data_IF_194594053217
#
_entry.id   IF_194594053217
#
_cell.length_a   1.000
_cell.length_b   1.000
_cell.length_c   1.000
_cell.angle_alpha   90.00
_cell.angle_beta   90.00
_cell.angle_gamma   90.00
#
_symmetry.space_group_name_H-M   'P 1'
#
loop_
_entity.id
_entity.type
_entity.pdbx_description
1 polymer ?
#
# COMPACT_ATOMS: atom_id res chain seq x y z
N UNK A 1 -12.26 1.60 -36.80
CA UNK A 1 -11.05 2.48 -36.90
C UNK A 1 -11.66 2.58 -35.09
N UNK A 2 -10.32 1.90 -34.29
CA UNK A 2 -10.92 2.40 -32.84
C UNK A 2 -9.62 3.15 -32.88
N UNK A 3 -9.75 4.94 -32.69
CA UNK A 3 -9.05 5.79 -32.43
C UNK A 3 -8.36 5.53 -30.79
N UNK A 4 -7.21 5.93 -31.14
CA UNK A 4 -6.11 5.83 -30.28
C UNK A 4 -6.06 6.66 -29.07
N UNK A 5 -6.87 6.51 -27.88
CA UNK A 5 -6.84 7.26 -27.02
C UNK A 5 -5.89 8.09 -26.22
N UNK A 6 -6.21 9.32 -26.03
CA UNK A 6 -5.05 10.28 -26.35
C UNK A 6 -4.71 10.40 -25.15
N UNK A 7 -3.19 10.07 -25.26
CA UNK A 7 -2.72 9.76 -23.69
C UNK A 7 -2.33 11.02 -22.67
N UNK A 8 -2.50 11.31 -21.12
CA UNK A 8 -1.93 12.08 -20.63
C UNK A 8 -0.68 11.80 -19.71
N UNK A 9 -0.03 12.85 -20.09
CA UNK A 9 1.33 11.95 -19.16
C UNK A 9 1.22 12.73 -17.28
N UNK A 10 1.22 11.43 -16.42
CA UNK A 10 1.30 11.77 -15.18
C UNK A 10 2.54 11.87 -14.72
N UNK A 11 2.95 12.39 -13.81
CA UNK A 11 4.25 12.46 -12.76
C UNK A 11 3.89 11.60 -11.10
N UNK A 12 4.65 10.81 -10.84
CA UNK A 12 4.39 10.27 -9.59
C UNK A 12 6.05 10.06 -8.90
N UNK A 13 6.01 9.88 -7.50
CA UNK A 13 7.20 9.91 -6.46
C UNK A 13 6.59 8.93 -5.48
N UNK A 14 7.88 8.11 -4.69
CA UNK A 14 7.55 7.74 -3.36
C UNK A 14 7.89 9.08 -2.25
N UNK A 15 6.99 9.25 -1.42
CA UNK A 15 7.79 10.00 -0.49
C UNK A 15 8.08 10.91 -0.27
N UNK A 16 9.57 10.34 -0.18
CA UNK A 16 10.71 11.18 -0.06
C UNK A 16 11.62 11.37 -1.29
N UNK A 17 10.72 10.73 -2.61
CA UNK A 17 11.60 11.62 -3.82
C UNK A 17 12.61 10.54 -4.36
N UNK A 18 13.33 9.49 -3.68
CA UNK A 18 14.25 8.99 -4.48
C UNK A 18 13.72 7.91 -5.19
N UNK A 19 12.65 7.50 -5.39
CA UNK A 19 12.22 7.26 -6.78
C UNK A 19 11.11 8.41 -7.66
N UNK A 20 11.37 8.35 -8.64
CA UNK A 20 10.32 9.13 -9.48
C UNK A 20 10.08 9.01 -10.61
N UNK A 21 9.18 8.96 -11.35
CA UNK A 21 8.40 8.23 -12.95
C UNK A 21 7.77 9.31 -13.36
N UNK A 22 7.19 8.58 -14.49
CA UNK A 22 5.87 9.32 -15.31
C UNK A 22 5.52 8.17 -15.99
N UNK A 23 4.24 8.27 -15.94
CA UNK A 23 3.23 7.34 -16.72
C UNK A 23 2.46 7.81 -17.69
N UNK A 24 2.27 7.50 -19.13
CA UNK A 24 1.60 7.87 -19.72
C UNK A 24 0.07 7.23 -19.98
N UNK A 25 -0.96 7.51 -20.09
CA UNK A 25 -2.53 6.82 -19.73
C UNK A 25 -3.74 8.06 -20.54
N UNK A 26 -4.60 7.21 -20.71
CA UNK A 26 -6.19 7.91 -21.04
C UNK A 26 -5.71 8.97 -19.63
N UNK A 27 -6.74 9.44 -19.89
CA UNK A 27 -7.46 10.35 -18.97
C UNK A 27 -7.81 9.39 -17.63
N UNK A 28 -7.48 9.25 -16.28
CA UNK A 28 -7.94 8.41 -15.24
C UNK A 28 -9.07 8.83 -14.79
N UNK A 29 -9.98 7.76 -15.15
CA UNK A 29 -11.62 7.76 -15.11
C UNK A 29 -12.23 6.97 -13.79
N UNK A 30 -11.24 6.00 -13.48
CA UNK A 30 -11.16 4.90 -12.59
C UNK A 30 -9.98 3.83 -12.25
N UNK A 31 -9.99 3.33 -11.46
CA UNK A 31 -9.06 2.46 -10.67
C UNK A 31 -9.65 1.34 -10.06
N UNK A 32 -8.54 0.50 -9.99
CA UNK A 32 -8.93 -1.06 -9.30
C UNK A 32 -8.62 -1.04 -8.21
N UNK A 33 -9.23 -1.58 -6.92
CA UNK A 33 -9.14 -1.71 -5.78
C UNK A 33 -9.11 -3.33 -5.16
N UNK A 34 -8.43 -4.06 -5.08
CA UNK A 34 -8.42 -5.50 -4.52
C UNK A 34 -8.37 -5.72 -3.38
N UNK A 35 -9.83 -6.54 -2.91
CA UNK A 35 -9.98 -6.84 -1.65
C UNK A 35 -8.75 -7.99 -0.77
N UNK A 36 -7.69 -8.52 -1.55
CA UNK A 36 -6.78 -9.26 -1.10
C UNK A 36 -6.02 -9.00 0.21
N UNK A 37 -5.64 -9.27 1.32
CA UNK A 37 -5.28 -8.86 2.52
C UNK A 37 -4.21 -8.23 2.65
N UNK A 38 -2.83 -8.17 1.41
CA UNK A 38 -2.14 -6.96 1.35
C UNK A 38 -2.75 -5.55 0.77
N UNK A 39 -3.60 -5.86 -0.30
CA UNK A 39 -4.13 -4.52 -1.19
C UNK A 39 -5.15 -3.60 -0.26
N UNK A 40 -5.85 -4.93 0.86
CA UNK A 40 -6.94 -4.01 1.63
C UNK A 40 -5.64 -2.76 2.70
N UNK A 41 -4.92 -3.91 3.24
CA UNK A 41 -3.91 -3.38 4.21
C UNK A 41 -3.36 -2.34 3.80
N UNK A 42 -3.04 -1.95 2.52
CA UNK A 42 -2.16 -0.58 2.14
C UNK A 42 -3.20 0.28 1.31
N UNK A 43 -4.05 -0.04 1.15
CA UNK A 43 -5.12 1.07 0.61
C UNK A 43 -5.27 1.27 -0.80
N UNK A 44 -4.59 0.27 -1.73
CA UNK A 44 -4.19 0.37 -2.85
C UNK A 44 -5.13 1.00 -4.04
N UNK A 45 -4.85 1.78 -5.04
CA UNK A 45 -5.87 1.78 -5.88
C UNK A 45 -4.83 1.86 -7.43
N UNK A 46 -5.07 0.92 -7.93
CA UNK A 46 -4.43 0.14 -9.06
C UNK A 46 -5.03 1.43 -10.24
N UNK A 47 -4.01 1.44 -10.96
CA UNK A 47 -3.85 1.87 -12.79
C UNK A 47 -2.91 0.67 -13.30
N UNK A 48 -3.39 0.52 -14.86
CA UNK A 48 -2.83 -0.50 -15.60
C UNK A 48 -2.10 0.82 -16.72
N UNK A 49 -1.12 0.53 -16.54
CA UNK A 49 -0.40 1.08 -17.83
C UNK A 49 -0.61 0.63 -19.54
N UNK A 50 -1.75 1.34 -20.62
CA UNK A 50 -1.87 1.35 -21.51
C UNK A 50 -1.60 1.57 -22.86
N UNK A 51 -0.80 0.38 -23.45
CA UNK A 51 -1.37 -0.51 -23.33
C UNK A 51 0.08 -1.57 -23.35
N UNK A 52 1.45 -0.97 -22.97
CA UNK A 52 2.92 -1.33 -22.74
C UNK A 52 3.49 -0.60 -21.66
N UNK A 53 4.28 -1.37 -21.25
CA UNK A 53 5.36 -1.05 -20.08
C UNK A 53 6.39 0.30 -20.33
N UNK A 54 6.20 0.77 -22.27
CA UNK A 54 7.17 1.79 -22.90
C UNK A 54 6.69 3.12 -22.31
N UNK A 55 4.85 3.15 -21.75
CA UNK A 55 4.39 4.50 -21.32
C UNK A 55 4.56 4.56 -19.58
N UNK A 56 5.57 3.54 -19.42
CA UNK A 56 6.40 4.08 -17.75
C UNK A 56 7.47 4.47 -18.12
N UNK A 57 8.20 5.60 -17.60
CA UNK A 57 9.65 5.80 -17.47
C UNK A 57 9.40 6.36 -16.33
N UNK A 58 11.20 5.86 -15.88
CA UNK A 58 11.40 6.16 -14.38
C UNK A 58 12.54 7.11 -14.87
N UNK A 59 12.10 8.42 -13.78
CA UNK A 59 12.64 9.51 -13.62
C UNK A 59 13.79 9.90 -13.12
N UNK A 60 14.00 9.45 -11.96
CA UNK A 60 14.97 8.55 -10.79
C UNK A 60 15.08 7.98 -10.31
N UNK A 61 15.64 6.90 -10.06
CA UNK A 61 16.02 5.45 -9.40
C UNK A 61 15.99 4.79 -10.20
N UNK A 62 15.94 3.14 -9.60
CA UNK A 62 15.50 2.21 -10.84
C UNK A 62 14.49 1.05 -10.10
N UNK A 63 13.25 0.69 -10.65
CA UNK A 63 12.97 -0.26 -10.28
C UNK A 63 13.14 -2.02 -9.72
N UNK A 64 14.50 -2.12 -9.64
CA UNK A 64 14.70 -3.06 -9.31
C UNK A 64 15.67 -3.31 -7.95
N UNK A 65 16.53 -1.45 -7.86
CA UNK A 65 17.68 -1.34 -7.01
C UNK A 65 17.28 -0.35 -6.07
N UNK A 66 16.58 0.92 -6.82
CA UNK A 66 15.77 1.88 -5.94
C UNK A 66 14.72 1.59 -4.82
N UNK A 67 13.78 0.64 -5.72
CA UNK A 67 12.58 -0.02 -4.50
C UNK A 67 12.81 -1.43 -4.52
N UNK A 68 12.49 -1.98 -3.19
CA UNK A 68 12.70 -3.25 -2.69
C UNK A 68 10.77 -3.50 -2.88
N UNK A 69 11.20 -5.01 -2.98
CA UNK A 69 10.01 -6.21 -2.99
C UNK A 69 9.45 -6.61 -1.81
N UNK A 70 8.41 -6.89 -1.82
CA UNK A 70 7.25 -8.03 -0.50
C UNK A 70 6.78 -8.63 -1.51
N UNK A 71 7.15 -10.05 -1.33
CA UNK A 71 6.38 -11.30 -1.88
C UNK A 71 5.84 -12.19 -0.52
N UNK A 72 4.77 -13.05 -0.62
CA UNK A 72 4.40 -13.56 0.04
C UNK A 72 3.58 -14.75 -0.82
N UNK A 73 3.08 -16.21 -0.48
CA UNK A 73 2.87 -17.20 -0.49
C UNK A 73 3.00 -17.50 -1.54
N UNK A 74 2.57 -17.72 -3.03
CA UNK A 74 2.68 -18.37 -4.27
C UNK A 74 3.67 -17.53 -4.79
N UNK A 75 4.45 -16.36 -4.55
CA UNK A 75 4.87 -15.25 -4.81
C UNK A 75 4.70 -14.89 -6.11
N UNK A 76 3.75 -14.49 -6.45
CA UNK A 76 2.83 -14.51 -7.61
C UNK A 76 2.73 -13.03 -8.09
N UNK A 77 2.96 -12.18 -7.51
CA UNK A 77 2.99 -10.81 -7.90
C UNK A 77 3.96 -10.04 -6.45
N UNK A 78 4.86 -9.29 -7.03
CA UNK A 78 5.90 -8.40 -6.03
C UNK A 78 5.21 -7.22 -5.96
N UNK A 79 5.11 -6.66 -4.87
CA UNK A 79 4.88 -5.35 -4.45
C UNK A 79 5.64 -4.45 -3.84
N UNK A 80 6.29 -3.47 -5.11
CA UNK A 80 7.24 -2.87 -5.09
C UNK A 80 6.86 -1.28 -4.21
N UNK A 81 7.95 -1.18 -3.13
CA UNK A 81 7.57 -0.56 -2.29
C UNK A 81 9.07 0.61 -2.20
N UNK A 82 8.88 1.76 -1.70
CA UNK A 82 10.18 2.63 -1.27
C UNK A 82 11.14 1.99 0.07
N UNK A 83 12.28 1.39 0.14
CA UNK A 83 12.61 0.85 1.04
C UNK A 83 13.33 2.21 2.56
N UNK A 84 12.97 3.45 1.89
CA UNK A 84 13.45 4.58 2.93
C UNK A 84 12.25 5.05 3.54
N UNK A 85 10.99 5.23 2.70
CA UNK A 85 9.96 6.20 3.26
C UNK A 85 8.50 5.18 2.88
N UNK A 86 8.29 3.91 3.05
CA UNK A 86 7.35 3.24 3.05
C UNK A 86 6.32 3.17 2.24
N UNK A 87 6.46 4.06 1.27
CA UNK A 87 5.81 4.08 0.18
C UNK A 87 5.44 2.89 -1.08
N UNK A 88 4.12 2.60 -1.33
CA UNK A 88 4.09 1.69 -2.10
C UNK A 88 3.95 1.91 -3.28
N UNK A 89 4.46 1.55 -4.87
CA UNK A 89 4.70 2.90 -6.04
C UNK A 89 3.64 1.82 -7.03
N UNK A 90 4.36 0.57 -7.26
CA UNK A 90 3.53 -0.80 -8.01
C UNK A 90 3.71 -1.98 -7.85
N UNK A 91 3.09 -2.61 -8.81
CA UNK A 91 3.16 -4.52 -8.64
C UNK A 91 3.86 -5.01 -9.96
N UNK A 92 4.49 -5.69 -9.39
CA UNK A 92 5.32 -6.20 -10.78
C UNK A 92 4.44 -8.01 -10.92
N UNK A 93 3.98 -8.29 -11.66
CA UNK A 93 3.68 -9.38 -12.07
C UNK A 93 5.29 -10.35 -12.28
N UNK A 94 5.36 -11.57 -11.81
CA UNK A 94 6.27 -12.96 -11.61
C UNK A 94 6.73 -13.23 -12.91
N UNK A 95 7.51 -13.79 -13.05
CA UNK A 95 7.32 -14.68 -14.91
C UNK A 95 6.81 -16.18 -14.17
N UNK A 96 7.01 -16.28 -13.35
CA UNK A 96 5.82 -17.73 -13.36
C UNK A 96 4.46 -17.63 -12.38
N UNK A 97 4.13 -16.35 -12.61
CA UNK A 97 2.56 -16.23 -11.86
C UNK A 97 1.84 -16.38 -13.17
N UNK A 98 0.94 -17.68 -12.39
CA UNK A 98 0.06 -18.39 -13.06
C UNK A 98 -1.38 -17.27 -12.82
N UNK A 99 -1.12 -15.92 -12.66
CA UNK A 99 -2.88 -15.25 -12.55
C UNK A 99 -3.05 -14.80 -13.89
N UNK A 100 -4.04 -15.50 -14.32
CA UNK A 100 -4.73 -15.41 -15.40
C UNK A 100 -4.93 -13.88 -15.41
N UNK A 101 -4.95 -12.97 -16.49
CA UNK A 101 -5.61 -11.55 -17.23
C UNK A 101 -5.20 -10.62 -16.30
N UNK A 102 -4.29 -11.18 -15.45
CA UNK A 102 -3.76 -9.96 -14.57
C UNK A 102 -2.50 -8.74 -15.21
N UNK A 103 -2.53 -7.83 -16.06
CA UNK A 103 -1.22 -7.44 -16.72
C UNK A 103 -0.01 -7.63 -15.61
N UNK A 104 1.43 -7.04 -17.09
CA UNK A 104 2.52 -7.56 -16.10
C UNK A 104 3.27 -6.08 -14.87
N UNK A 105 2.21 -5.07 -14.99
CA UNK A 105 2.48 -4.41 -13.69
C UNK A 105 1.21 -3.47 -13.88
N UNK A 106 1.27 -2.89 -12.20
CA UNK A 106 0.31 -2.10 -11.59
C UNK A 106 0.85 -0.67 -11.13
N UNK A 107 0.61 0.54 -11.58
CA UNK A 107 0.66 1.40 -10.61
C UNK A 107 -0.16 1.59 -9.94
N UNK A 108 0.74 2.39 -8.37
CA UNK A 108 -0.67 2.99 -7.49
C UNK A 108 -0.91 4.15 -7.66
N UNK A 109 -1.95 4.83 -8.25
CA UNK A 109 -2.21 5.60 -8.36
C UNK A 109 -2.30 6.87 -7.17
N UNK A 110 -2.16 6.59 -6.17
CA UNK A 110 -2.04 7.31 -5.02
C UNK A 110 -0.73 8.06 -4.83
N UNK A 111 0.39 7.39 -5.40
CA UNK A 111 2.23 7.72 -6.10
C UNK A 111 1.90 9.10 -6.99
N UNK A 112 0.76 9.18 -7.73
CA UNK A 112 0.79 10.00 -8.86
C UNK A 112 0.54 11.59 -8.15
N UNK A 113 0.79 12.50 -8.82
CA UNK A 113 0.69 14.01 -8.77
C UNK A 113 -0.77 14.21 -9.32
N UNK A 114 -1.44 15.39 -8.81
CA UNK A 114 -2.83 16.25 -9.26
C UNK A 114 -3.75 15.16 -9.93
N UNK A 115 -3.67 14.28 -8.99
CA UNK A 115 -5.27 13.14 -9.40
C UNK A 115 -6.15 12.99 -8.42
N UNK A 116 -6.79 13.51 -8.83
CA UNK A 116 -8.57 13.20 -7.62
C UNK A 116 -9.17 12.27 -7.75
N UNK A 117 -8.62 10.94 -6.72
CA UNK A 117 -9.31 9.72 -6.54
C UNK A 117 -10.51 9.93 -6.27
N UNK A 118 -11.02 10.88 -5.45
CA UNK A 118 -12.00 11.08 -4.47
C UNK A 118 -13.26 11.10 -5.85
N UNK A 119 -13.01 11.16 -7.08
CA UNK A 119 -13.61 11.64 -8.18
C UNK A 119 -13.52 9.98 -9.00
N UNK A 120 -13.09 9.58 -9.08
CA UNK A 120 -12.53 8.13 -9.87
C UNK A 120 -13.84 7.20 -9.54
N UNK A 121 -13.94 6.08 -10.37
CA UNK A 121 -14.92 4.85 -10.27
C UNK A 121 -14.08 4.08 -9.70
N UNK A 122 -14.36 3.65 -8.48
CA UNK A 122 -13.92 2.36 -8.14
C UNK A 122 -14.03 0.75 -8.32
N UNK A 123 -13.43 0.21 -9.40
CA UNK A 123 -13.48 -1.01 -9.66
C UNK A 123 -13.11 -2.10 -8.71
N UNK A 124 -14.59 -2.97 -8.22
CA UNK A 124 -13.89 -4.16 -7.06
C UNK A 124 -13.18 -5.42 -7.49
N UNK A 125 -11.78 -5.96 -7.51
CA UNK A 125 -11.45 -6.84 -7.94
C UNK A 125 -11.53 -8.13 -6.60
N UNK A 126 -12.55 -8.82 -6.25
CA UNK A 126 -12.44 -9.84 -5.44
C UNK A 126 -11.31 -10.62 -5.05
N UNK A 127 -10.03 -10.30 -4.70
CA UNK A 127 -8.54 -10.94 -4.84
C UNK A 127 -9.08 -11.77 -3.51
N UNK A 128 -9.73 -11.48 -2.64
CA UNK A 128 -9.68 -12.45 -0.93
C UNK A 128 -10.32 -13.77 -1.40
N UNK A 129 -11.23 -13.79 -2.22
CA UNK A 129 -11.43 -15.36 -2.87
C UNK A 129 -10.86 -15.65 -3.89
N UNK A 130 -10.84 -15.00 -5.12
CA UNK A 130 -9.96 -15.34 -6.08
C UNK A 130 -8.68 -15.39 -6.02
N UNK A 131 -8.06 -15.10 -4.98
CA UNK A 131 -6.44 -15.43 -5.07
C UNK A 131 -5.93 -16.47 -3.98
N UNK A 132 -5.50 -17.35 -3.86
CA UNK A 132 -5.00 -18.41 -2.93
C UNK A 132 -3.49 -17.57 -1.78
N UNK A 133 -4.33 -17.90 -0.65
CA UNK A 133 -3.09 -17.47 0.78
C UNK A 133 -3.86 -15.72 1.08
N UNK A 134 -4.35 -15.12 0.31
CA UNK A 134 -5.23 -13.60 0.51
C UNK A 134 -6.27 -13.41 1.85
N UNK A 135 -6.74 -14.19 2.47
CA UNK A 135 -7.85 -13.93 3.09
C UNK A 135 -7.12 -12.99 4.07
N UNK A 136 -8.56 -12.19 4.51
CA UNK A 136 -8.51 -10.75 5.74
C UNK A 136 -8.45 -11.70 6.75
N UNK A 137 -7.60 -12.17 7.85
CA UNK A 137 -7.70 -11.73 9.09
C UNK A 137 -8.82 -11.47 9.88
N UNK A 138 -9.84 -12.03 10.53
CA UNK A 138 -10.85 -11.56 10.66
C UNK A 138 -10.68 -11.20 12.90
N UNK A 139 -10.00 -10.41 13.32
CA UNK A 139 -9.84 -10.34 14.97
C UNK A 139 -10.58 -9.36 15.21
N UNK A 140 -11.84 -9.64 15.74
CA UNK A 140 -12.72 -8.78 16.79
C UNK A 140 -12.03 -7.73 18.15
N UNK A 141 -11.91 -6.97 18.07
CA UNK A 141 -11.94 -5.83 19.37
C UNK A 141 -12.04 -6.99 20.62
N UNK A 142 -11.64 -7.06 21.47
CA UNK A 142 -12.18 -7.23 23.02
C UNK A 142 -12.26 -6.33 23.70
N UNK A 143 -13.65 -6.11 24.17
CA UNK A 143 -14.21 -5.62 25.49
C UNK A 143 -13.70 -6.03 26.75
N UNK A 144 -13.20 -5.52 27.38
CA UNK A 144 -12.88 -5.52 28.54
C UNK A 144 -13.89 -4.86 29.47
N UNK A 145 -13.53 -5.48 30.84
CA UNK A 145 -15.19 -5.51 32.12
C UNK A 145 -14.62 -3.97 32.55
N UNK A 146 -13.71 -3.47 32.43
CA UNK A 146 -13.76 -1.97 32.64
C UNK A 146 -14.30 -1.19 31.74
N UNK A 147 -14.86 -1.35 30.55
CA UNK A 147 -14.91 -0.12 29.42
C UNK A 147 -13.86 -0.80 28.58
N UNK A 148 -12.84 -0.19 28.50
CA UNK A 148 -11.55 0.05 27.52
C UNK A 148 -12.13 -1.51 26.34
N UNK A 149 -11.39 -0.92 25.29
CA UNK A 149 -11.33 -2.18 23.80
C UNK A 149 -9.98 -2.29 23.54
N UNK A 150 -9.41 -3.78 23.52
CA UNK A 150 -8.13 -4.07 23.26
C UNK A 150 -8.46 -4.57 21.66
N UNK A 151 -6.95 -3.49 21.17
CA UNK A 151 -7.32 -3.91 19.55
C UNK A 151 -5.90 -4.67 19.37
N UNK A 152 -5.90 -5.92 18.29
CA UNK A 152 -4.37 -6.37 18.39
C UNK A 152 -4.54 -5.82 16.42
N UNK A 153 -3.20 -6.00 16.25
CA UNK A 153 -2.54 -5.88 14.79
C UNK A 153 -1.81 -5.94 14.28
N UNK A 154 -1.19 -6.31 13.57
CA UNK A 154 0.42 -6.83 13.22
C UNK A 154 0.64 -5.97 11.64
N UNK A 155 2.06 -6.44 11.18
CA UNK A 155 1.97 -6.25 9.60
C UNK A 155 1.50 -7.28 8.79
N UNK A 156 1.61 -7.00 7.55
CA UNK A 156 1.53 -8.53 7.01
C UNK A 156 2.27 -9.41 7.04
N UNK A 157 3.22 -9.69 7.02
CA UNK A 157 4.14 -10.51 7.39
C UNK A 157 4.21 -11.38 8.69
N UNK A 158 3.65 -10.40 9.22
CA UNK A 158 3.61 -10.89 11.09
C UNK A 158 4.98 -10.43 11.79
N UNK A 159 6.14 -10.12 11.22
CA UNK A 159 6.90 -9.73 12.12
C UNK A 159 7.09 -8.64 13.22
N UNK A 160 6.09 -8.03 12.75
CA UNK A 160 5.94 -7.05 14.64
C UNK A 160 4.12 -7.39 14.42
N UNK A 161 3.94 -6.96 15.75
CA UNK A 161 2.76 -7.18 16.05
C UNK A 161 2.39 -6.32 17.03
N UNK A 162 1.22 -5.41 17.03
CA UNK A 162 0.84 -4.31 18.31
C UNK A 162 -0.52 -4.93 19.18
N UNK A 163 -0.57 -4.18 20.18
CA UNK A 163 -1.84 -4.04 20.99
C UNK A 163 -2.20 -2.69 21.03
N UNK A 164 -2.95 -2.05 21.22
CA UNK A 164 -4.06 -0.62 21.06
C UNK A 164 -5.03 -0.75 22.13
N UNK A 165 -4.94 -0.55 23.77
CA UNK A 165 -5.99 -0.34 24.20
C UNK A 165 -6.13 0.76 24.39
N UNK A 166 -7.70 1.08 23.80
CA UNK A 166 -8.55 2.33 23.67
C UNK A 166 -9.53 2.16 24.82
N UNK A 167 -9.81 3.77 25.11
CA UNK A 167 -10.82 4.16 26.45
C UNK A 167 -12.41 2.91 25.54
N UNK A 168 -12.77 3.41 24.34
CA UNK A 168 -13.68 2.52 24.16
C UNK A 168 -13.77 2.19 22.73
N UNK A 169 -14.65 1.80 21.92
CA UNK A 169 -14.89 1.28 20.64
C UNK A 169 -14.42 2.44 19.53
N UNK A 170 -12.98 2.15 18.80
CA UNK A 170 -13.15 3.05 17.87
C UNK A 170 -14.20 3.58 16.75
N UNK A 171 -15.01 4.86 16.75
CA UNK A 171 -15.60 4.88 15.57
C UNK A 171 -15.52 6.32 15.11
N UNK A 172 -14.35 6.43 14.98
CA UNK A 172 -13.73 7.74 14.52
C UNK A 172 -12.25 7.75 14.35
N UNK A 173 -12.05 8.03 12.58
CA UNK A 173 -10.73 7.75 12.30
C UNK A 173 -10.60 9.55 11.68
N UNK A 174 -8.84 9.79 11.09
CA UNK A 174 -8.70 10.92 10.41
C UNK A 174 -8.14 10.42 9.54
N UNK A 175 -8.62 10.88 8.18
CA UNK A 175 -7.75 10.87 6.60
C UNK A 175 -7.18 12.51 7.04
N UNK A 176 -5.78 12.26 6.73
CA UNK A 176 -4.97 13.02 6.61
C UNK A 176 -4.73 13.47 5.26
N UNK A 177 -4.27 14.77 4.48
CA UNK A 177 -4.03 15.05 2.80
C UNK A 177 -2.93 15.03 3.10
N UNK A 178 -1.54 14.78 4.16
CA UNK A 178 -0.57 15.18 4.11
C UNK A 178 0.05 14.20 3.04
N UNK A 179 1.45 14.48 2.18
CA UNK A 179 2.17 13.78 1.47
C UNK A 179 2.40 11.77 1.32
N UNK A 180 2.54 11.13 2.50
CA UNK A 180 2.90 10.10 2.58
C UNK A 180 1.55 9.35 2.83
N UNK A 181 1.06 10.78 3.74
CA UNK A 181 -0.88 9.49 4.35
C UNK A 181 -1.66 9.54 3.41
N UNK A 182 -1.52 10.63 2.35
CA UNK A 182 -2.17 10.49 0.98
C UNK A 182 -1.53 8.69 0.16
N UNK A 183 -0.10 8.90 0.09
CA UNK A 183 0.10 7.88 -0.09
C UNK A 183 0.11 6.02 0.14
N UNK A 184 -0.10 5.64 0.95
CA UNK A 184 -0.19 5.13 2.04
C UNK A 184 -2.02 4.79 2.56
N UNK A 185 -2.69 5.47 2.05
CA UNK A 185 -3.70 5.52 2.11
C UNK A 185 -4.21 5.79 3.81
N UNK A 186 -3.45 6.13 4.52
CA UNK A 186 -3.34 6.34 6.14
C UNK A 186 -4.97 6.62 6.57
N UNK A 187 -5.53 5.69 7.46
CA UNK A 187 -6.68 6.09 8.74
C UNK A 187 -5.83 5.78 9.96
N UNK A 188 -5.85 7.26 10.76
CA UNK A 188 -5.59 7.82 11.83
C UNK A 188 -6.09 7.62 13.13
N UNK A 189 -6.28 7.15 14.10
CA UNK A 189 -6.29 7.36 15.31
C UNK A 189 -4.99 8.04 15.84
N UNK A 190 -5.74 8.51 17.48
CA UNK A 190 -4.16 9.39 18.10
C UNK A 190 -4.50 8.86 19.40
N UNK A 191 -3.75 7.67 19.49
CA UNK A 191 -4.09 7.19 21.54
C UNK A 191 -2.84 7.70 22.07
N UNK A 192 -3.13 7.83 23.29
CA UNK A 192 -1.86 8.00 23.90
C UNK A 192 -0.67 6.73 23.78
N UNK A 193 0.53 7.05 23.59
CA UNK A 193 1.77 6.02 23.00
C UNK A 193 1.91 5.32 24.26
N UNK A 194 1.75 5.56 25.69
CA UNK A 194 1.44 4.28 26.46
C UNK A 194 0.11 3.36 26.19
N UNK A 195 -0.62 3.81 25.46
CA UNK A 195 -1.67 3.17 25.13
C UNK A 195 -1.09 1.55 24.45
N UNK A 196 -0.18 2.10 23.61
CA UNK A 196 0.09 0.74 22.49
C UNK A 196 0.98 -0.08 22.81
N UNK A 197 1.10 -1.03 22.80
CA UNK A 197 2.51 -1.96 23.17
C UNK A 197 2.57 -2.83 21.54
N UNK A 198 4.10 -2.74 21.11
CA UNK A 198 4.77 -3.45 19.83
C UNK A 198 5.29 -4.69 20.30
N UNK A 199 5.38 -5.80 19.89
CA UNK A 199 6.09 -6.68 19.75
C UNK A 199 6.95 -6.57 18.84
N UNK A 200 8.33 -6.83 18.63
CA UNK A 200 9.69 -7.09 18.14
C UNK A 200 9.34 -5.74 17.15
N UNK A 201 9.05 -4.56 17.99
CA UNK A 201 9.71 -3.43 17.45
C UNK A 201 10.93 -2.98 16.27
N UNK A 202 11.65 -3.83 16.39
CA UNK A 202 13.15 -3.81 16.02
C UNK A 202 13.15 -4.48 14.48
N UNK A 203 11.89 -4.80 14.06
CA UNK A 203 11.46 -5.50 12.81
C UNK A 203 11.12 -4.08 11.98
N UNK A 204 10.91 -3.06 12.73
CA UNK A 204 10.46 -2.05 11.53
C UNK A 204 11.53 -1.01 11.65
N UNK A 205 11.57 -0.21 10.19
CA UNK A 205 12.45 0.71 9.37
C UNK A 205 11.41 1.77 10.03
N UNK A 206 11.92 2.87 11.00
CA UNK A 206 11.52 4.42 10.47
C UNK A 206 11.77 5.14 10.13
N UNK A 207 11.25 6.10 8.95
CA UNK A 207 10.99 6.98 8.79
C UNK A 207 10.66 8.20 9.52
N UNK A 208 11.73 9.44 9.25
CA UNK A 208 11.44 10.87 9.61
C UNK A 208 11.35 11.89 8.97
N UNK A 209 10.19 12.86 8.78
CA UNK A 209 10.22 13.81 8.31
C UNK A 209 9.32 15.01 9.02
N UNK A 210 9.15 15.97 8.04
CA UNK A 210 8.17 17.50 9.04
C UNK A 210 9.02 17.92 10.07
N UNK A 211 10.59 18.10 9.64
CA UNK A 211 11.83 18.69 10.33
C UNK A 211 11.53 17.81 12.10
N UNK A 212 11.73 16.23 11.14
CA UNK A 212 11.33 15.34 12.47
C UNK A 212 11.05 15.35 13.18
N UNK A 213 9.73 15.68 13.22
CA UNK A 213 8.32 15.71 14.31
C UNK A 213 7.30 14.39 13.52
N UNK A 214 7.54 14.43 13.00
CA UNK A 214 6.59 13.19 12.11
C UNK A 214 7.02 11.69 11.84
N UNK A 215 6.91 10.56 12.64
CA UNK A 215 7.76 9.43 12.44
C UNK A 215 6.92 8.97 11.49
N UNK A 216 7.14 7.24 10.54
CA UNK A 216 6.49 6.56 9.74
C UNK A 216 7.05 5.37 10.01
N UNK A 217 6.77 4.05 10.48
CA UNK A 217 7.19 3.22 10.73
C UNK A 217 6.57 1.99 9.92
N UNK A 218 7.38 1.20 9.03
CA UNK A 218 6.81 0.31 7.84
C UNK A 218 7.77 -1.05 8.11
N UNK A 219 7.64 -2.00 7.60
CA UNK A 219 8.78 -3.34 8.02
C UNK A 219 9.53 -3.53 6.80
N UNK A 220 11.02 -3.42 6.04
CA UNK A 220 11.52 -4.11 4.91
C UNK A 220 11.84 -5.43 5.36
N UNK A 221 12.39 -6.38 6.56
CA UNK A 221 12.61 -7.42 6.74
C UNK A 221 11.98 -8.71 6.46
N UNK A 222 11.93 -9.52 5.60
CA UNK A 222 10.75 -10.11 5.09
C UNK A 222 11.59 -11.82 5.25
N UNK A 223 11.06 -12.77 6.63
CA UNK A 223 11.34 -13.87 6.60
C UNK A 223 11.20 -14.71 4.82
N UNK A 224 11.43 -15.51 5.05
CA UNK A 224 11.68 -16.52 3.61
C UNK A 224 10.06 -17.15 4.02
N UNK A 225 9.74 -17.08 4.99
CA UNK A 225 8.11 -17.95 5.78
C UNK A 225 7.30 -16.75 5.28
N UNK A 226 7.55 -15.44 5.03
CA UNK A 226 6.22 -15.02 5.02
C UNK A 226 5.13 -15.45 4.91
N UNK A 227 3.93 -15.74 5.86
CA UNK A 227 3.09 -16.34 5.64
C UNK A 227 1.71 -15.73 4.27
#
# INVERSE_FOLDING_TARGET
>A
MSSNPQLVEYRGSCHCGAFKFKLKAPELKEALRCTCSICARNGYLWTYPWPSRENFTVVQGDVNTTLTSYLWGHKMMAHKFCPTCGTSVMEDKMPHSTVVGAPDFAINIRTLEDVDFDSLRVEIFDGATLLPGSPHPTVEPVKNADGTTLYTGNCHCGALEYTLLNPEKITNATLCNCSICWRDAALWVYPQTTAVTFKNPDAAVEYTFANKECHHGFVTGFGEDAV
#
